data_IF_240360815022
#
_entry.id   IF_240360815022
#
_cell.length_a   1.000
_cell.length_b   1.000
_cell.length_c   1.000
_cell.angle_alpha   90.00
_cell.angle_beta   90.00
_cell.angle_gamma   90.00
#
_symmetry.space_group_name_H-M   'P 1'
#
loop_
_entity.id
_entity.type
_entity.pdbx_description
1 polymer ?
#
# COMPACT_ATOMS: atom_id res chain seq x y z
N UNK A 1 -2.54 -12.41 -23.41
CA UNK A 1 -4.33 -12.21 -22.21
C UNK A 1 -3.50 -11.75 -21.43
N UNK A 2 -1.98 -11.99 -20.69
CA UNK A 2 -1.87 -11.69 -19.22
C UNK A 2 -2.15 -10.14 -19.08
N UNK A 3 -1.45 -9.26 -19.89
CA UNK A 3 -1.60 -7.79 -19.22
C UNK A 3 -3.04 -7.32 -19.09
N UNK A 4 -4.12 -7.81 -19.93
CA UNK A 4 -5.84 -7.53 -18.79
C UNK A 4 -5.56 -7.43 -17.80
N UNK A 5 -5.31 -9.31 -16.98
CA UNK A 5 -5.32 -9.20 -16.23
C UNK A 5 -4.57 -8.51 -15.01
N UNK A 6 -3.20 -7.97 -15.38
CA UNK A 6 -2.14 -7.54 -14.64
C UNK A 6 -3.06 -6.14 -14.31
N UNK A 7 -3.34 -5.56 -15.45
CA UNK A 7 -4.31 -4.21 -15.35
C UNK A 7 -5.20 -3.96 -14.38
N UNK A 8 -6.31 -5.14 -14.28
CA UNK A 8 -7.30 -5.23 -13.51
C UNK A 8 -6.80 -5.64 -12.27
N UNK A 9 -6.04 -6.19 -11.55
CA UNK A 9 -5.69 -6.61 -10.80
C UNK A 9 -4.74 -5.47 -9.73
N UNK A 10 -3.97 -4.81 -11.12
CA UNK A 10 -3.28 -3.81 -10.16
C UNK A 10 -4.16 -2.27 -9.79
N UNK A 11 -5.32 -2.18 -10.83
CA UNK A 11 -6.62 -1.32 -10.62
C UNK A 11 -7.83 -1.73 -8.93
N UNK A 12 -7.96 -2.93 -9.01
CA UNK A 12 -8.31 -3.34 -7.70
C UNK A 12 -7.21 -3.04 -6.22
N UNK A 13 -6.17 -3.27 -6.41
CA UNK A 13 -5.11 -3.04 -5.49
C UNK A 13 -5.11 -1.33 -5.44
N UNK A 14 -5.58 -0.42 -6.37
CA UNK A 14 -5.36 0.81 -5.82
C UNK A 14 -6.42 1.14 -5.49
N UNK A 15 -7.55 0.72 -5.67
CA UNK A 15 -8.86 1.07 -5.17
C UNK A 15 -8.79 0.49 -3.60
N UNK A 16 -8.40 -0.41 -3.66
CA UNK A 16 -8.45 -1.34 -2.34
C UNK A 16 -7.44 0.01 -1.07
N UNK A 17 -6.37 0.01 -1.64
CA UNK A 17 -5.04 1.04 -0.63
C UNK A 17 -6.32 2.63 -0.60
N UNK A 18 -6.63 2.95 -1.72
CA UNK A 18 -7.65 3.75 -1.29
C UNK A 18 -8.64 4.32 -0.43
N UNK A 19 -9.42 2.91 -0.41
CA UNK A 19 -10.34 2.68 0.53
C UNK A 19 -9.44 2.76 2.54
N UNK A 20 -8.40 1.77 1.80
CA UNK A 20 -7.73 1.38 3.38
C UNK A 20 -7.36 3.10 3.90
N UNK A 21 -6.67 3.95 2.89
CA UNK A 21 -6.35 5.08 3.14
C UNK A 21 -7.15 6.09 3.87
N UNK A 22 -8.07 6.18 3.50
CA UNK A 22 -9.72 6.76 3.67
C UNK A 22 -9.77 6.65 5.04
N UNK A 23 -9.84 4.73 5.15
CA UNK A 23 -10.26 4.82 6.68
C UNK A 23 -9.36 4.94 7.63
N UNK A 24 -8.38 4.64 7.40
CA UNK A 24 -7.35 5.05 7.85
C UNK A 24 -7.40 6.20 8.70
N UNK A 25 -6.60 7.28 7.61
CA UNK A 25 -7.21 8.91 7.83
C UNK A 25 -8.23 9.28 8.56
N UNK A 26 -9.69 8.65 8.54
CA UNK A 26 -10.89 8.56 9.56
C UNK A 26 -10.85 8.32 10.47
N UNK A 27 -10.11 7.04 10.60
CA UNK A 27 -9.86 6.52 12.36
C UNK A 27 -8.65 7.51 13.01
N UNK A 28 -7.99 8.53 12.18
CA UNK A 28 -7.04 9.38 12.90
C UNK A 28 -8.27 10.67 13.48
N UNK A 29 -9.06 10.64 12.79
CA UNK A 29 -9.69 12.26 13.36
C UNK A 29 -11.16 11.79 13.97
N UNK A 30 -11.43 10.59 14.41
CA UNK A 30 -12.21 10.32 15.53
C UNK A 30 -11.88 9.72 16.62
N UNK A 31 -12.63 10.43 17.65
CA UNK A 31 -12.26 9.86 19.29
C UNK A 31 -12.29 8.77 19.43
N UNK A 32 -12.78 7.84 19.05
CA UNK A 32 -13.19 6.45 18.99
C UNK A 32 -11.41 5.57 18.33
N UNK A 33 -10.92 6.27 17.92
CA UNK A 33 -10.09 5.74 16.62
C UNK A 33 -10.17 4.63 15.66
N UNK A 34 -11.39 4.75 15.42
CA UNK A 34 -12.30 3.64 14.30
C UNK A 34 -12.34 4.39 12.86
N UNK A 35 -11.66 3.87 12.27
CA UNK A 35 -12.45 4.10 10.94
C UNK A 35 -14.23 3.90 10.73
N UNK A 36 -14.54 4.30 8.99
CA UNK A 36 -15.61 4.17 8.81
C UNK A 36 -16.28 2.86 8.59
N UNK A 37 -15.20 1.61 8.21
CA UNK A 37 -15.31 -0.10 8.42
C UNK A 37 -15.10 -0.13 9.98
N UNK A 38 -16.20 -0.47 10.09
CA UNK A 38 -16.28 -1.30 11.44
C UNK A 38 -15.45 -2.73 12.12
N UNK A 39 -14.27 -2.68 11.65
CA UNK A 39 -13.18 -3.66 12.12
C UNK A 39 -11.95 -3.00 12.67
N UNK A 40 -11.39 -3.59 13.52
CA UNK A 40 -10.13 -3.23 14.07
C UNK A 40 -9.04 -2.57 13.07
N UNK A 41 -8.12 -2.12 13.98
CA UNK A 41 -6.84 -1.50 12.71
C UNK A 41 -6.41 -2.98 11.98
N UNK A 42 -5.97 -3.91 13.04
CA UNK A 42 -5.15 -5.28 12.69
C UNK A 42 -5.99 -6.04 11.63
N UNK A 43 -7.50 -6.03 11.67
CA UNK A 43 -8.02 -6.57 10.88
C UNK A 43 -8.35 -6.25 9.29
N UNK A 44 -8.36 -4.94 9.03
CA UNK A 44 -8.22 -3.83 7.86
C UNK A 44 -7.10 -3.82 7.54
N UNK A 45 -5.50 -4.01 8.14
CA UNK A 45 -4.47 -4.08 7.83
C UNK A 45 -4.12 -5.01 6.84
N UNK A 46 -5.11 -6.26 7.52
CA UNK A 46 -4.98 -7.64 7.02
C UNK A 46 -5.82 -8.14 5.15
N UNK A 47 -6.83 -7.14 5.82
CA UNK A 47 -8.14 -7.47 4.85
C UNK A 47 -7.84 -6.69 3.39
N UNK A 48 -7.32 -5.46 3.84
CA UNK A 48 -7.13 -4.45 2.86
C UNK A 48 -5.89 -3.75 2.47
N UNK A 49 -4.76 -3.56 3.28
CA UNK A 49 -3.41 -3.28 3.01
C UNK A 49 -2.99 -4.39 2.66
N UNK A 50 -2.61 -5.48 3.04
CA UNK A 50 -2.00 -6.90 2.60
C UNK A 50 -2.04 -7.07 1.11
N UNK A 51 -3.05 -7.57 0.92
CA UNK A 51 -3.58 -7.61 -0.37
C UNK A 51 -3.23 -6.47 -1.38
N UNK A 52 -3.70 -5.89 -1.15
CA UNK A 52 -3.12 -4.03 -1.73
C UNK A 52 -1.53 -4.01 -1.89
N UNK A 53 -0.65 -4.44 -1.33
CA UNK A 53 0.70 -4.58 -1.17
C UNK A 53 1.19 -5.86 -2.24
N UNK A 54 0.73 -6.65 -2.27
CA UNK A 54 0.74 -8.14 -3.26
C UNK A 54 0.72 -7.53 -4.41
N UNK A 55 -0.76 -7.64 -4.33
CA UNK A 55 -1.34 -7.57 -6.15
C UNK A 55 -0.83 -6.92 -7.13
N UNK A 56 -0.26 -5.64 -6.93
CA UNK A 56 0.73 -4.80 -8.58
C UNK A 56 2.40 -5.81 -8.26
N UNK A 57 2.47 -6.38 -7.47
CA UNK A 57 4.19 -7.09 -7.44
C UNK A 57 3.45 -8.41 -8.59
N UNK A 58 2.56 -9.27 -7.69
CA UNK A 58 2.19 -10.38 -8.63
C UNK A 58 1.67 -9.88 -10.06
N UNK A 59 1.17 -8.83 -10.63
CA UNK A 59 0.57 -7.91 -11.77
C UNK A 59 2.17 -8.05 -12.47
N UNK A 60 3.14 -7.41 -12.09
CA UNK A 60 4.29 -7.05 -12.58
C UNK A 60 4.84 -8.44 -13.27
N UNK A 61 4.50 -9.38 -12.55
CA UNK A 61 5.46 -10.56 -12.85
C UNK A 61 4.38 -11.50 -14.01
N UNK A 62 3.39 -11.51 -13.36
CA UNK A 62 2.53 -11.99 -15.02
C UNK A 62 2.56 -11.47 -15.67
N UNK A 63 3.28 -10.37 -15.73
CA UNK A 63 2.96 -9.60 -17.36
C UNK A 63 4.54 -9.35 -17.18
N UNK A 64 5.06 -9.81 -17.06
CA UNK A 64 6.67 -9.43 -16.77
C UNK A 64 7.11 -10.00 -18.46
N UNK A 65 6.44 -10.29 -19.49
CA UNK A 65 7.05 -10.33 -20.97
C UNK A 65 5.95 -9.77 -21.90
N UNK A 66 4.90 -8.93 -21.41
CA UNK A 66 4.11 -8.04 -21.72
C UNK A 66 4.50 -6.50 -21.85
N UNK A 67 5.26 -6.05 -22.95
CA UNK A 67 5.01 -4.22 -22.80
C UNK A 67 4.27 -3.32 -21.81
N UNK A 68 4.64 -2.63 -21.44
CA UNK A 68 3.23 -2.14 -20.66
C UNK A 68 3.82 -0.64 -20.14
N UNK A 69 4.15 0.47 -20.66
CA UNK A 69 3.87 1.77 -19.77
C UNK A 69 3.15 2.17 -18.92
N UNK A 70 1.57 1.61 -19.23
CA UNK A 70 0.86 2.51 -17.96
C UNK A 70 0.36 1.35 -16.96
N UNK A 71 0.95 -0.11 -17.32
CA UNK A 71 0.75 -1.12 -15.81
C UNK A 71 1.81 -0.12 -15.50
N UNK A 72 3.36 0.01 -15.57
CA UNK A 72 4.40 0.54 -15.35
C UNK A 72 3.99 1.43 -14.04
N UNK A 73 3.43 2.20 -14.66
CA UNK A 73 3.06 3.59 -14.14
C UNK A 73 1.81 3.53 -12.92
N UNK A 74 1.07 2.28 -13.26
CA UNK A 74 -0.26 2.28 -12.15
C UNK A 74 0.99 1.99 -10.94
N UNK A 75 1.48 1.07 -11.25
CA UNK A 75 2.61 0.15 -10.32
C UNK A 75 3.44 1.10 -9.30
N UNK A 76 4.02 1.84 -9.75
CA UNK A 76 4.76 3.13 -9.23
C UNK A 76 3.83 3.97 -8.51
N UNK A 77 2.59 4.25 -9.17
CA UNK A 77 1.33 5.16 -8.14
C UNK A 77 0.94 3.95 -6.96
N UNK A 78 0.81 2.75 -6.95
CA UNK A 78 0.44 2.11 -5.77
C UNK A 78 1.69 2.12 -5.28
N UNK A 79 2.95 1.94 -5.17
CA UNK A 79 4.16 2.08 -4.79
C UNK A 79 4.01 3.37 -3.89
N UNK A 80 3.96 4.94 -4.67
CA UNK A 80 3.71 5.45 -3.95
C UNK A 80 2.65 6.16 -2.47
N UNK A 81 1.55 5.48 -3.27
CA UNK A 81 0.07 5.49 -2.21
C UNK A 81 0.83 4.35 -0.86
N UNK A 82 1.66 3.50 -0.90
CA UNK A 82 1.90 2.87 -0.03
C UNK A 82 3.37 3.36 0.76
N UNK A 83 3.96 4.35 0.17
CA UNK A 83 4.93 4.87 1.21
C UNK A 83 4.45 6.30 1.71
N UNK A 84 3.71 6.87 1.36
CA UNK A 84 2.43 7.83 1.87
C UNK A 84 1.59 7.29 3.12
N UNK A 85 1.48 6.47 2.97
CA UNK A 85 0.13 5.58 4.12
C UNK A 85 1.30 5.49 5.54
N UNK A 86 2.61 5.00 5.12
CA UNK A 86 4.04 4.54 6.03
C UNK A 86 4.05 5.75 6.65
N UNK A 87 4.39 7.19 6.21
CA UNK A 87 4.51 8.44 6.32
C UNK A 87 3.17 8.63 6.81
N UNK A 88 2.29 8.44 6.81
CA UNK A 88 0.98 9.48 7.83
C UNK A 88 1.35 8.80 9.15
N UNK A 89 1.73 7.28 9.10
CA UNK A 89 1.53 7.14 10.34
C UNK A 89 2.95 6.69 11.18
N UNK A 90 4.27 7.14 10.82
CA UNK A 90 5.25 8.09 11.49
C UNK A 90 4.66 9.17 11.71
N UNK A 91 4.34 9.97 11.25
CA UNK A 91 4.05 11.86 11.71
C UNK A 91 2.73 11.56 12.53
N UNK A 92 2.08 10.16 12.50
CA UNK A 92 1.13 10.38 13.57
C UNK A 92 1.29 9.74 14.95
N UNK A 93 2.42 8.99 15.29
CA UNK A 93 2.93 8.46 16.27
C UNK A 93 3.10 9.17 17.35
N UNK A 94 1.51 8.85 18.30
CA UNK A 94 1.79 9.16 19.75
C UNK A 94 3.14 8.85 20.31
N UNK A 95 3.80 9.85 20.97
CA UNK A 95 5.61 9.31 21.82
C UNK A 95 4.71 8.87 23.09
N UNK A 96 3.64 8.94 23.67
CA UNK A 96 3.12 8.78 24.91
C UNK A 96 2.92 6.92 24.74
N UNK A 97 1.72 6.69 23.77
CA UNK A 97 1.46 5.48 23.57
C UNK A 97 2.79 4.89 23.26
N UNK A 98 3.78 4.95 22.35
CA UNK A 98 4.92 4.57 22.08
C UNK A 98 6.13 4.14 23.15
N UNK A 99 5.99 5.12 24.51
CA UNK A 99 6.90 4.45 25.41
C UNK A 99 6.10 3.61 26.48
N UNK A 100 4.75 3.57 26.50
CA UNK A 100 4.23 2.48 27.17
C UNK A 100 3.77 1.06 26.59
N UNK A 101 4.28 0.83 25.18
CA UNK A 101 4.02 -0.24 24.60
C UNK A 101 5.31 -0.62 24.08
N UNK A 102 6.58 -0.04 24.66
CA UNK A 102 7.78 -0.46 24.02
C UNK A 102 7.68 -0.56 22.56
N UNK A 103 6.58 0.00 21.63
CA UNK A 103 6.41 -0.26 20.19
C UNK A 103 7.31 0.61 19.67
N UNK A 104 8.33 0.25 18.29
CA UNK A 104 9.30 1.10 17.57
C UNK A 104 8.30 1.16 16.19
N UNK A 105 7.50 2.10 16.35
CA UNK A 105 6.82 2.33 15.21
C UNK A 105 7.92 2.77 13.78
N UNK A 106 8.67 2.93 13.68
CA UNK A 106 10.00 2.65 12.99
C UNK A 106 10.05 1.42 12.50
N UNK A 107 10.19 0.71 13.26
CA UNK A 107 10.33 -0.70 12.87
C UNK A 107 9.15 -1.25 11.99
N UNK A 108 8.03 -0.99 12.24
CA UNK A 108 6.30 -1.30 12.05
C UNK A 108 6.40 -1.33 10.72
N UNK A 109 6.82 0.37 10.59
CA UNK A 109 6.72 0.99 9.02
C UNK A 109 7.51 0.50 7.96
N UNK A 110 9.05 0.31 8.47
CA UNK A 110 9.85 0.08 7.71
C UNK A 110 10.02 -0.79 6.61
N UNK A 111 9.13 -1.74 6.98
CA UNK A 111 8.35 -2.92 5.96
C UNK A 111 7.54 -2.39 4.83
N UNK A 112 6.72 -1.22 5.32
CA UNK A 112 5.72 -0.48 4.25
C UNK A 112 6.26 -0.02 3.04
N UNK A 113 7.55 0.76 4.11
CA UNK A 113 8.45 1.57 2.77
C UNK A 113 9.16 0.80 2.14
N UNK A 114 9.64 -0.09 2.50
CA UNK A 114 10.53 -0.80 1.50
C UNK A 114 9.66 -1.96 0.36
N UNK A 115 8.44 -2.06 0.84
CA UNK A 115 7.76 -2.66 -0.38
C UNK A 115 7.06 -1.87 -0.83
N UNK A 116 6.74 -0.14 -0.59
CA UNK A 116 6.69 1.10 -1.41
C UNK A 116 8.06 1.14 -2.48
N UNK A 117 8.87 0.92 -2.28
CA UNK A 117 9.99 1.12 -2.77
C UNK A 117 10.64 0.07 -4.03
N UNK A 118 9.97 -1.23 -3.24
CA UNK A 118 10.22 -2.47 -4.23
C UNK A 118 9.30 -2.23 -5.35
N UNK A 119 7.87 -1.72 -5.07
CA UNK A 119 6.77 -1.52 -6.47
C UNK A 119 7.51 -0.43 -7.69
N UNK A 120 7.91 0.78 -6.59
CA UNK A 120 8.44 1.74 -7.48
C UNK A 120 9.64 1.36 -8.59
N UNK A 121 10.49 0.37 -8.01
CA UNK A 121 11.42 0.28 -8.82
C UNK A 121 10.84 -1.20 -9.84
N UNK A 122 10.11 -1.51 -9.69
CA UNK A 122 9.08 -2.81 -10.44
C UNK A 122 8.83 -1.99 -11.64
N UNK A 123 7.87 -0.97 -11.44
CA UNK A 123 7.20 -0.02 -12.12
C UNK A 123 7.72 0.40 -13.07
N UNK A 124 9.32 1.11 -12.68
CA UNK A 124 10.29 1.78 -13.08
C UNK A 124 10.63 0.61 -14.27
N UNK A 125 11.30 -0.35 -13.76
CA UNK A 125 11.83 -1.35 -14.71
C UNK A 125 10.73 -1.98 -15.89
N UNK A 126 9.28 -1.76 -15.34
CA UNK A 126 8.64 -1.99 -16.53
C UNK A 126 8.79 -1.20 -17.57
N UNK A 127 8.11 0.25 -16.90
CA UNK A 127 8.52 0.59 -18.24
C UNK A 127 9.61 1.09 -18.98
N UNK A 128 11.13 1.19 -18.61
CA UNK A 128 12.02 0.78 -19.59
C UNK A 128 12.23 -0.19 -19.94
N UNK A 129 11.58 -1.19 -20.20
CA UNK A 129 11.44 -2.66 -21.08
C UNK A 129 10.18 -2.32 -21.32
N UNK A 130 9.32 -1.33 -21.79
CA UNK A 130 8.19 -1.24 -22.78
C UNK A 130 8.27 -1.03 -23.99
#
# INVERSE_FOLDING_TARGET
>A
MALGAAIAITGISIILLSIYGADVIIGFTSESGEGFIPFDHKTRGIGLGLPALILPIVAYFISRREPSSGLGGMIIAAGAMIIAGGVVVLVNANPAEVADSGRNVVSETAPLIVAGLVQIGLGALKIKRS
#
